data_IF_908368377357
#
_entry.id   IF_908368377357
#
_cell.length_a   1.000
_cell.length_b   1.000
_cell.length_c   1.000
_cell.angle_alpha   90.00
_cell.angle_beta   90.00
_cell.angle_gamma   90.00
#
_symmetry.space_group_name_H-M   'P 1'
#
loop_
_entity.id
_entity.type
_entity.pdbx_description
1 polymer ?
#
# COMPACT_ATOMS: atom_id res chain seq x y z
N UNK A 1 -16.44 47.00 36.65
CA UNK A 1 -18.21 46.30 36.39
C UNK A 1 -18.46 45.49 35.17
N UNK A 2 -18.00 46.26 34.31
CA UNK A 2 -18.56 45.25 32.41
C UNK A 2 -17.86 43.84 32.63
N UNK A 3 -16.61 43.95 33.26
CA UNK A 3 -15.99 42.02 33.01
C UNK A 3 -16.91 41.30 34.17
N UNK A 4 -17.48 41.33 35.41
CA UNK A 4 -18.22 40.55 36.16
C UNK A 4 -19.42 40.42 35.39
N UNK A 5 -20.60 41.40 34.83
CA UNK A 5 -21.60 41.18 34.05
C UNK A 5 -21.22 40.44 32.62
N UNK A 6 -20.02 40.68 32.65
CA UNK A 6 -20.00 40.34 30.99
C UNK A 6 -19.55 38.47 31.33
N UNK A 7 -18.74 38.45 32.19
CA UNK A 7 -18.60 36.69 32.52
C UNK A 7 -20.01 36.31 33.22
N UNK A 8 -20.69 36.98 34.11
CA UNK A 8 -21.88 36.34 34.34
C UNK A 8 -22.87 35.92 33.34
N UNK A 9 -22.97 36.48 32.09
CA UNK A 9 -24.12 37.06 31.35
C UNK A 9 -23.54 35.90 30.44
N UNK A 10 -22.27 35.50 30.30
CA UNK A 10 -21.95 34.16 29.10
C UNK A 10 -21.91 33.34 29.57
N UNK A 11 -21.56 33.15 31.03
CA UNK A 11 -22.05 32.18 31.78
C UNK A 11 -23.28 30.99 32.03
N UNK A 12 -24.25 32.15 32.53
CA UNK A 12 -25.73 32.02 31.84
C UNK A 12 -26.32 31.64 30.95
N UNK A 13 -25.64 32.30 29.83
CA UNK A 13 -26.27 31.89 28.11
C UNK A 13 -25.69 30.30 27.57
N UNK A 14 -24.03 30.47 28.38
CA UNK A 14 -24.05 29.31 27.78
C UNK A 14 -24.56 27.71 28.70
N UNK A 15 -25.14 28.27 29.89
CA UNK A 15 -26.03 27.13 30.47
C UNK A 15 -27.37 26.97 29.95
N UNK A 16 -28.28 27.84 29.61
CA UNK A 16 -29.28 28.11 28.80
C UNK A 16 -29.43 27.56 27.52
N UNK A 17 -27.87 27.45 26.89
CA UNK A 17 -27.63 27.17 25.40
C UNK A 17 -27.68 24.90 25.85
N UNK A 18 -26.95 24.76 26.81
CA UNK A 18 -27.00 23.36 27.07
C UNK A 18 -28.05 22.87 27.57
N UNK A 19 -29.52 23.57 27.96
CA UNK A 19 -30.48 22.86 27.92
C UNK A 19 -31.91 23.31 26.87
N UNK A 20 -31.39 24.32 26.21
CA UNK A 20 -32.24 24.72 25.04
C UNK A 20 -31.96 24.21 23.48
N UNK A 21 -30.45 24.20 23.55
CA UNK A 21 -29.92 23.58 21.81
C UNK A 21 -29.60 24.73 21.41
N UNK A 22 -30.97 26.27 21.43
CA UNK A 22 -30.81 27.16 20.57
C UNK A 22 -29.35 27.63 20.62
N UNK A 23 -29.20 27.62 18.76
CA UNK A 23 -27.71 27.71 18.48
C UNK A 23 -27.56 29.49 18.04
N UNK A 24 -28.60 29.99 18.18
CA UNK A 24 -28.64 31.70 18.55
C UNK A 24 -27.93 32.24 19.91
N UNK A 25 -28.73 31.30 20.85
CA UNK A 25 -28.10 31.53 22.22
C UNK A 25 -26.86 31.43 22.45
N UNK A 26 -25.81 30.31 21.99
CA UNK A 26 -24.73 30.33 21.94
C UNK A 26 -23.55 31.08 20.96
N UNK A 27 -24.35 31.94 19.88
CA UNK A 27 -24.05 32.64 19.62
C UNK A 27 -23.60 33.96 19.89
N UNK A 28 -24.87 34.00 20.96
CA UNK A 28 -24.82 36.11 21.58
C UNK A 28 -23.54 35.50 22.63
N UNK A 29 -23.78 33.87 23.41
CA UNK A 29 -22.60 33.44 24.75
C UNK A 29 -21.23 34.28 23.91
N UNK A 30 -20.82 33.77 22.65
CA UNK A 30 -19.33 33.65 22.19
C UNK A 30 -19.55 35.33 22.04
N UNK A 31 -20.60 35.90 21.02
CA UNK A 31 -20.54 37.66 21.44
C UNK A 31 -20.01 38.31 22.63
N UNK A 32 -20.53 37.85 23.57
CA UNK A 32 -19.58 38.05 25.67
C UNK A 32 -18.64 37.42 25.51
N UNK A 33 -18.12 36.66 25.69
CA UNK A 33 -16.98 35.77 25.47
C UNK A 33 -15.97 37.00 25.25
N UNK A 34 -16.03 36.86 24.10
CA UNK A 34 -14.92 37.76 23.19
C UNK A 34 -14.67 39.15 23.54
N UNK A 35 -15.77 39.48 24.17
CA UNK A 35 -16.00 40.97 24.63
C UNK A 35 -15.31 41.11 26.41
N UNK A 36 -15.16 39.80 27.22
CA UNK A 36 -14.22 39.90 28.26
C UNK A 36 -12.24 40.40 27.72
N UNK A 37 -12.09 41.61 28.43
CA UNK A 37 -10.85 41.90 28.70
C UNK A 37 -9.69 40.59 29.01
N UNK A 38 -8.37 40.32 28.20
CA UNK A 38 -7.52 39.66 28.98
C UNK A 38 -6.90 40.60 30.37
N UNK A 39 -6.23 40.00 30.98
CA UNK A 39 -5.45 40.57 32.57
C UNK A 39 -4.96 41.44 32.05
N UNK A 40 -3.97 41.64 31.00
CA UNK A 40 -3.11 42.50 30.82
C UNK A 40 -4.05 44.02 30.29
N UNK A 41 -5.03 43.99 30.15
CA UNK A 41 -5.70 45.03 29.26
C UNK A 41 -6.80 45.37 30.23
N UNK A 42 -7.26 44.78 31.52
CA UNK A 42 -7.83 45.27 33.10
C UNK A 42 -7.08 46.50 33.72
N UNK A 43 -7.98 47.05 33.99
CA UNK A 43 -7.49 48.34 34.81
C UNK A 43 -7.02 48.08 36.33
N UNK A 44 -6.04 48.63 36.85
CA UNK A 44 -5.20 47.87 37.84
C UNK A 44 -6.72 47.96 39.17
N UNK A 45 -7.63 48.91 39.64
CA UNK A 45 -8.82 48.87 40.64
C UNK A 45 -9.40 47.36 40.16
N UNK A 46 -9.66 47.06 38.66
CA UNK A 46 -10.58 45.91 38.22
C UNK A 46 -9.99 44.89 38.41
N UNK A 47 -8.65 44.61 38.66
CA UNK A 47 -8.17 43.40 38.76
C UNK A 47 -7.99 43.24 39.97
N UNK A 48 -7.97 44.09 41.25
CA UNK A 48 -7.42 44.15 42.63
C UNK A 48 -9.18 43.35 43.06
N UNK A 49 -10.12 43.87 42.82
CA UNK A 49 -11.40 43.52 42.48
C UNK A 49 -11.95 42.37 42.09
N UNK A 50 -11.55 41.89 41.01
CA UNK A 50 -11.85 40.28 40.64
C UNK A 50 -11.11 39.62 41.18
N UNK A 51 -9.83 39.73 41.94
CA UNK A 51 -9.00 39.17 42.88
C UNK A 51 -9.74 39.19 44.31
N UNK A 52 -9.99 39.91 44.73
CA UNK A 52 -11.18 39.55 45.84
C UNK A 52 -12.12 39.04 46.29
N UNK A 53 -12.56 38.59 44.70
CA UNK A 53 -13.59 37.36 44.15
C UNK A 53 -13.00 35.83 44.54
N UNK A 54 -13.65 35.56 45.53
CA UNK A 54 -12.89 34.02 45.75
C UNK A 54 -14.54 32.84 45.83
N UNK A 55 -14.58 31.66 45.08
CA UNK A 55 -15.67 30.92 45.30
C UNK A 55 -15.28 29.91 46.11
N UNK A 56 -15.90 29.24 46.87
CA UNK A 56 -15.61 27.79 47.60
C UNK A 56 -16.62 26.80 46.99
N UNK A 57 -15.94 25.93 46.30
CA UNK A 57 -17.11 24.79 45.93
C UNK A 57 -16.08 23.50 46.58
N UNK A 58 -17.21 22.82 47.09
CA UNK A 58 -17.11 21.65 48.10
C UNK A 58 -16.57 20.24 47.14
N UNK A 59 -15.21 19.66 47.24
CA UNK A 59 -14.88 18.43 46.62
C UNK A 59 -14.94 17.11 46.94
N UNK A 60 -15.23 16.09 47.11
CA UNK A 60 -15.06 14.93 47.76
C UNK A 60 -13.67 14.72 49.03
N UNK A 61 -12.68 15.30 48.66
CA UNK A 61 -11.75 15.85 49.33
C UNK A 61 -11.54 16.82 49.98
N UNK A 62 -12.73 17.55 49.74
CA UNK A 62 -12.66 18.91 50.83
C UNK A 62 -13.13 20.13 49.82
N UNK A 63 -12.45 21.16 50.06
CA UNK A 63 -13.16 22.50 49.42
C UNK A 63 -11.62 22.56 48.16
N UNK A 64 -11.66 23.50 47.37
CA UNK A 64 -11.21 23.75 46.18
C UNK A 64 -11.23 25.75 46.67
N UNK A 65 -10.65 26.23 46.79
CA UNK A 65 -11.09 27.24 46.33
C UNK A 65 -10.80 28.04 44.74
N UNK A 66 -11.57 28.80 43.92
CA UNK A 66 -11.52 29.32 42.94
C UNK A 66 -11.48 30.91 42.83
N UNK A 67 -11.24 31.12 42.30
CA UNK A 67 -11.17 32.48 41.45
C UNK A 67 -12.53 32.60 40.66
N UNK A 68 -12.92 33.99 40.71
CA UNK A 68 -14.06 34.01 40.02
C UNK A 68 -14.67 33.68 38.49
N UNK A 69 -13.04 33.76 38.24
CA UNK A 69 -13.54 33.33 36.26
C UNK A 69 -13.17 32.01 36.36
N UNK A 70 -12.19 31.12 37.21
CA UNK A 70 -12.53 29.84 37.25
C UNK A 70 -13.97 29.65 37.88
N UNK A 71 -14.44 29.75 38.72
CA UNK A 71 -15.95 29.38 38.90
C UNK A 71 -16.96 28.75 38.16
N UNK A 72 -16.87 30.30 37.03
CA UNK A 72 -17.99 30.51 35.82
C UNK A 72 -17.67 29.60 34.73
N UNK A 73 -16.38 29.94 34.20
CA UNK A 73 -15.85 29.47 33.19
C UNK A 73 -15.11 28.19 32.98
N UNK A 74 -14.47 27.45 34.04
CA UNK A 74 -14.33 25.83 34.13
C UNK A 74 -15.37 25.00 33.96
N UNK A 75 -16.61 25.29 34.18
CA UNK A 75 -17.93 23.89 34.24
C UNK A 75 -17.58 24.46 32.39
N UNK A 76 -18.40 25.52 32.03
CA UNK A 76 -18.48 25.67 30.29
C UNK A 76 -17.13 24.99 29.83
N UNK A 77 -16.17 25.24 30.17
CA UNK A 77 -14.83 24.36 29.53
C UNK A 77 -14.61 23.21 29.69
N UNK A 78 -15.36 22.43 30.88
CA UNK A 78 -14.96 21.08 30.98
C UNK A 78 -16.23 20.32 30.14
N UNK A 79 -17.63 21.46 30.09
CA UNK A 79 -18.66 21.02 28.90
C UNK A 79 -18.15 20.81 27.40
N UNK A 80 -17.41 21.66 26.89
CA UNK A 80 -16.84 21.90 25.63
C UNK A 80 -15.88 20.87 25.57
N UNK A 81 -15.06 20.94 26.31
CA UNK A 81 -13.86 19.41 26.45
C UNK A 81 -14.41 18.70 26.10
N UNK A 82 -15.44 18.04 26.93
CA UNK A 82 -16.35 16.80 26.41
C UNK A 82 -17.13 16.67 25.19
N UNK A 83 -17.77 17.73 24.45
CA UNK A 83 -18.27 17.31 23.61
C UNK A 83 -17.15 17.48 22.20
N UNK A 84 -15.72 18.12 22.56
CA UNK A 84 -14.85 18.31 21.54
C UNK A 84 -13.90 16.97 21.78
N UNK A 85 -13.94 16.25 22.90
CA UNK A 85 -13.33 15.54 22.91
C UNK A 85 -13.32 13.89 22.15
N UNK A 86 -15.10 13.98 21.70
CA UNK A 86 -15.52 13.10 20.85
C UNK A 86 -16.86 13.80 19.72
N UNK A 87 -15.54 14.76 19.30
CA UNK A 87 -16.67 15.48 17.67
C UNK A 87 -17.16 14.53 16.78
N UNK A 88 -16.62 13.15 16.59
CA UNK A 88 -17.31 12.15 15.08
C UNK A 88 -18.03 12.13 15.99
N UNK A 89 -18.99 11.48 17.56
CA UNK A 89 -19.83 10.83 17.73
C UNK A 89 -21.10 12.30 18.24
N UNK A 90 -20.29 13.53 18.52
CA UNK A 90 -21.68 14.30 18.85
C UNK A 90 -22.08 15.38 17.32
N UNK A 91 -21.15 15.57 16.79
CA UNK A 91 -21.50 16.03 15.36
C UNK A 91 -21.81 15.11 14.05
N UNK A 92 -21.96 14.13 14.50
CA UNK A 92 -22.37 13.05 13.08
C UNK A 92 -22.75 13.86 12.10
N UNK A 93 -23.77 14.48 12.10
CA UNK A 93 -25.06 15.02 11.46
C UNK A 93 -24.62 16.82 10.70
N UNK A 94 -23.54 17.32 11.81
CA UNK A 94 -23.62 18.65 11.23
C UNK A 94 -21.99 19.62 12.02
N UNK A 95 -21.35 19.93 11.08
CA UNK A 95 -20.01 20.95 11.41
C UNK A 95 -20.43 22.17 11.83
N UNK A 96 -21.23 22.50 11.35
CA UNK A 96 -21.73 24.39 12.14
C UNK A 96 -21.67 24.48 13.43
N UNK A 97 -21.95 23.14 14.33
CA UNK A 97 -21.96 23.37 15.56
C UNK A 97 -20.97 23.29 16.20
N UNK A 98 -20.10 22.32 15.31
CA UNK A 98 -18.44 22.40 15.98
C UNK A 98 -17.56 23.74 16.28
N UNK A 99 -18.26 24.36 15.37
CA UNK A 99 -17.48 25.61 15.31
C UNK A 99 -17.61 26.77 16.64
N UNK A 100 -18.84 26.81 16.56
CA UNK A 100 -19.54 27.56 17.91
C UNK A 100 -19.01 26.79 19.11
N UNK A 101 -18.71 25.63 19.28
CA UNK A 101 -18.44 25.13 20.65
C UNK A 101 -16.78 24.91 20.83
N UNK A 102 -16.06 24.67 19.55
CA UNK A 102 -14.89 24.94 19.61
C UNK A 102 -14.31 26.63 19.51
N UNK A 103 -15.13 27.83 19.22
CA UNK A 103 -15.03 29.43 19.80
C UNK A 103 -15.14 29.43 21.62
N UNK A 104 -16.42 28.50 21.87
CA UNK A 104 -16.21 28.87 23.32
C UNK A 104 -15.15 28.20 24.20
N UNK A 105 -15.00 27.12 23.39
CA UNK A 105 -13.69 26.16 24.43
C UNK A 105 -12.46 26.73 24.40
N UNK A 106 -12.35 27.80 23.21
CA UNK A 106 -10.81 28.57 22.91
C UNK A 106 -11.11 29.97 23.47
N UNK A 107 -12.11 30.54 23.55
CA UNK A 107 -12.60 31.70 24.34
C UNK A 107 -12.24 31.57 26.04
N UNK A 108 -13.37 30.64 26.37
CA UNK A 108 -13.14 30.46 28.05
C UNK A 108 -11.69 29.89 28.83
N UNK A 109 -10.87 28.67 27.66
CA UNK A 109 -9.88 28.65 28.14
C UNK A 109 -8.59 29.91 28.28
N UNK A 110 -8.73 30.55 27.10
CA UNK A 110 -8.05 31.78 26.72
C UNK A 110 -7.69 32.50 28.38
N UNK A 111 -9.04 32.82 28.48
CA UNK A 111 -9.40 33.61 29.78
C UNK A 111 -9.18 32.81 31.14
N UNK A 112 -9.12 31.28 31.27
CA UNK A 112 -8.52 30.54 32.69
C UNK A 112 -7.13 30.69 32.54
N UNK A 113 -6.61 30.13 31.58
CA UNK A 113 -4.81 30.83 31.51
C UNK A 113 -4.08 31.43 31.97
N UNK A 114 -4.75 32.79 32.27
CA UNK A 114 -4.22 33.91 33.00
C UNK A 114 -4.05 34.29 34.17
N UNK A 115 -4.71 33.04 35.00
CA UNK A 115 -5.14 32.99 36.55
C UNK A 115 -3.33 32.47 37.00
N UNK A 116 -3.04 32.84 38.09
CA UNK A 116 -1.73 32.72 38.42
C UNK A 116 -1.18 31.32 39.01
N UNK A 117 -1.94 30.63 39.03
CA UNK A 117 -1.77 29.11 39.56
C UNK A 117 -2.14 28.05 38.60
N UNK A 118 -1.92 28.61 36.92
CA UNK A 118 -2.13 27.08 36.41
C UNK A 118 -0.41 26.98 35.50
N UNK A 119 0.24 26.18 36.40
CA UNK A 119 1.31 25.91 35.77
C UNK A 119 2.05 25.76 34.21
N UNK A 120 0.76 25.64 34.18
CA UNK A 120 0.93 25.09 32.20
C UNK A 120 0.25 25.73 31.28
N UNK A 121 1.29 26.71 30.75
CA UNK A 121 0.61 27.12 29.65
C UNK A 121 0.32 26.60 28.18
N UNK A 122 -0.96 25.68 28.55
CA UNK A 122 -1.33 24.91 27.02
C UNK A 122 -1.53 26.16 26.01
N UNK A 123 -1.01 25.89 25.43
CA UNK A 123 -1.11 26.62 23.70
C UNK A 123 -2.48 26.51 23.41
N UNK A 124 -3.14 27.05 22.50
CA UNK A 124 -4.54 27.01 21.42
C UNK A 124 -4.17 25.89 20.44
N UNK A 125 -2.77 25.54 20.34
CA UNK A 125 -2.64 24.61 19.24
C UNK A 125 -2.75 23.39 20.19
N UNK A 126 -2.01 23.28 21.36
CA UNK A 126 -2.04 22.09 22.62
C UNK A 126 -3.44 21.29 22.44
N UNK A 127 -4.65 22.32 22.63
CA UNK A 127 -5.85 21.86 22.93
C UNK A 127 -6.23 21.71 21.86
N UNK A 128 -6.06 22.21 20.71
CA UNK A 128 -7.12 21.43 19.50
C UNK A 128 -6.05 20.41 19.01
N UNK A 129 -4.85 20.25 18.95
CA UNK A 129 -4.09 18.51 18.72
C UNK A 129 -4.77 17.41 20.10
N UNK A 130 -5.30 18.05 21.18
CA UNK A 130 -5.51 17.09 22.27
C UNK A 130 -7.29 16.50 21.97
N UNK A 131 -7.93 17.37 21.41
CA UNK A 131 -9.80 17.04 20.88
C UNK A 131 -9.03 16.31 19.67
N UNK A 132 -8.55 16.93 18.89
CA UNK A 132 -7.97 15.90 17.41
C UNK A 132 -7.69 14.60 17.55
N UNK A 133 -6.91 14.55 18.96
CA UNK A 133 -6.02 13.08 19.66
C UNK A 133 -7.09 11.95 20.04
N UNK A 134 -8.57 12.52 20.95
CA UNK A 134 -8.82 12.16 21.58
C UNK A 134 -10.12 11.68 20.69
N UNK A 135 -10.63 12.39 20.07
CA UNK A 135 -11.56 12.29 19.11
C UNK A 135 -11.51 10.84 18.02
N UNK A 136 -10.15 10.94 17.20
CA UNK A 136 -9.85 10.20 16.53
C UNK A 136 -9.93 8.72 17.09
N UNK A 137 -8.56 8.87 18.26
CA UNK A 137 -8.41 7.64 18.82
C UNK A 137 -9.73 7.10 19.07
N UNK A 138 -11.09 7.80 19.91
CA UNK A 138 -12.74 6.88 20.09
C UNK A 138 -13.18 6.69 18.75
N UNK A 139 -13.13 7.84 17.81
CA UNK A 139 -13.66 6.72 16.04
C UNK A 139 -12.82 5.84 15.75
N UNK A 140 -11.66 5.94 16.36
CA UNK A 140 -10.57 4.40 15.63
C UNK A 140 -11.21 3.36 16.36
N UNK A 141 -11.19 3.76 17.47
CA UNK A 141 -11.80 1.74 18.51
C UNK A 141 -13.05 1.40 17.89
N UNK A 142 -14.04 2.98 17.97
CA UNK A 142 -15.27 2.59 17.18
C UNK A 142 -15.42 1.54 16.08
N UNK A 143 -14.33 1.72 15.35
CA UNK A 143 -14.32 1.33 13.77
C UNK A 143 -13.80 0.01 13.71
N UNK A 144 -12.55 -0.33 14.65
CA UNK A 144 -11.95 -1.88 15.22
C UNK A 144 -13.10 -2.63 15.31
N UNK A 145 -13.93 -2.07 16.34
CA UNK A 145 -15.02 -2.67 16.70
C UNK A 145 -16.24 -3.34 15.74
N UNK A 146 -16.45 -2.69 14.82
CA UNK A 146 -17.22 -2.56 13.36
C UNK A 146 -16.32 -3.24 12.71
N UNK A 147 -15.32 -3.17 12.56
CA UNK A 147 -14.62 -4.31 11.23
C UNK A 147 -14.68 -5.63 11.95
N UNK A 148 -14.10 -5.87 13.57
CA UNK A 148 -13.98 -7.01 13.95
C UNK A 148 -15.62 -7.67 13.85
N UNK A 149 -16.61 -7.32 14.08
CA UNK A 149 -17.93 -7.32 14.21
C UNK A 149 -17.86 -8.46 12.52
N UNK A 150 -17.94 -7.50 11.67
CA UNK A 150 -17.82 -8.03 10.02
C UNK A 150 -17.19 -9.05 9.60
N UNK A 151 -15.82 -9.16 10.20
CA UNK A 151 -15.13 -10.25 9.97
C UNK A 151 -15.79 -11.46 9.64
N UNK A 152 -16.86 -12.11 10.54
CA UNK A 152 -17.14 -13.18 10.20
C UNK A 152 -18.42 -13.28 9.49
N UNK A 153 -18.30 -12.02 8.00
CA UNK A 153 -19.01 -12.55 7.31
C UNK A 153 -18.10 -12.46 5.69
N UNK A 154 -16.83 -11.60 6.11
CA UNK A 154 -16.30 -11.43 4.58
C UNK A 154 -14.94 -11.74 4.82
N UNK A 155 -14.55 -12.41 3.14
CA UNK A 155 -13.57 -13.48 3.13
C UNK A 155 -12.45 -11.84 2.77
N UNK A 156 -12.52 -10.81 3.38
CA UNK A 156 -11.48 -9.57 3.46
C UNK A 156 -10.73 -9.98 5.20
N UNK A 157 -9.09 -9.47 5.12
CA UNK A 157 -8.52 -9.51 5.88
C UNK A 157 -9.01 -8.21 6.71
N UNK A 158 -9.25 -8.43 8.51
CA UNK A 158 -9.66 -7.03 9.40
C UNK A 158 -8.43 -6.07 8.89
N UNK A 159 -7.24 -6.43 8.73
CA UNK A 159 -6.63 -5.23 8.65
C UNK A 159 -6.95 -4.18 7.58
N UNK A 160 -6.98 -5.11 5.89
CA UNK A 160 -7.02 -4.53 5.26
C UNK A 160 -8.45 -3.58 4.85
N UNK A 161 -9.43 -3.77 5.75
CA UNK A 161 -10.62 -3.59 5.85
C UNK A 161 -10.53 -2.28 6.69
N UNK A 162 -9.88 -2.49 8.09
CA UNK A 162 -9.27 -1.17 9.35
C UNK A 162 -9.00 0.01 7.70
N UNK A 163 -7.77 -0.32 7.42
CA UNK A 163 -6.60 0.45 6.76
C UNK A 163 -7.97 1.20 5.92
N UNK A 164 -8.89 0.50 4.77
CA UNK A 164 -9.89 1.16 3.87
C UNK A 164 -10.76 2.03 4.68
N UNK A 165 -11.42 1.74 5.91
CA UNK A 165 -11.79 2.21 6.79
C UNK A 165 -11.35 3.75 7.11
N UNK A 166 -10.31 3.80 7.83
CA UNK A 166 -9.36 5.13 8.40
C UNK A 166 -8.82 5.65 7.63
N UNK A 167 -8.86 5.09 6.04
CA UNK A 167 -8.91 6.23 4.77
C UNK A 167 -9.75 7.51 4.67
N UNK A 168 -11.05 6.53 4.76
CA UNK A 168 -12.39 6.81 4.93
C UNK A 168 -12.89 8.14 5.94
N UNK A 169 -12.32 7.58 7.06
CA UNK A 169 -12.18 8.97 8.01
C UNK A 169 -11.53 9.60 7.77
N UNK A 170 -10.63 9.98 7.41
CA UNK A 170 -9.12 11.02 6.68
C UNK A 170 -10.24 11.71 5.84
N UNK A 171 -10.79 11.25 4.68
CA UNK A 171 -11.28 12.00 3.56
C UNK A 171 -12.34 12.63 4.17
N UNK A 172 -13.43 12.00 5.27
CA UNK A 172 -14.50 12.84 5.65
C UNK A 172 -13.75 13.80 6.70
N UNK A 173 -12.69 13.70 7.38
CA UNK A 173 -12.47 14.85 8.66
C UNK A 173 -11.74 15.90 7.68
N UNK A 174 -10.50 15.61 6.53
CA UNK A 174 -10.79 16.67 5.51
C UNK A 174 -11.68 17.48 5.01
N UNK A 175 -12.27 16.86 4.89
CA UNK A 175 -14.21 17.77 4.26
C UNK A 175 -14.32 18.68 5.15
N UNK A 176 -14.83 17.88 6.02
CA UNK A 176 -15.74 18.39 7.38
C UNK A 176 -15.15 19.30 8.69
N UNK A 177 -14.32 18.49 9.51
CA UNK A 177 -13.68 18.74 10.34
C UNK A 177 -12.62 19.67 10.39
N UNK A 178 -11.70 19.50 9.20
CA UNK A 178 -10.33 19.83 9.79
C UNK A 178 -10.46 21.13 8.95
N UNK A 179 -11.51 21.92 7.70
CA UNK A 179 -11.12 23.48 7.62
C UNK A 179 -11.34 24.18 9.01
N UNK A 180 -12.09 23.72 9.74
CA UNK A 180 -12.81 24.72 11.69
C UNK A 180 -11.68 24.53 12.22
N UNK A 181 -10.88 23.33 12.31
CA UNK A 181 -9.97 22.95 13.37
C UNK A 181 -8.90 23.94 12.80
N UNK A 182 -8.82 24.00 11.50
CA UNK A 182 -7.96 24.61 11.10
C UNK A 182 -7.43 26.58 10.83
N UNK A 183 -8.57 27.17 11.69
CA UNK A 183 -8.35 27.89 11.91
C UNK A 183 -7.60 28.55 13.19
N UNK A 184 -7.83 27.71 14.03
CA UNK A 184 -6.98 28.05 15.00
C UNK A 184 -5.98 26.99 15.22
N UNK A 185 -5.40 26.01 14.27
CA UNK A 185 -4.15 25.00 14.51
C UNK A 185 -3.58 24.61 12.73
N UNK A 186 -3.12 25.89 12.21
CA UNK A 186 -2.96 25.79 10.43
C UNK A 186 -2.50 24.71 10.37
N UNK A 187 -1.67 23.22 10.92
CA UNK A 187 -1.57 22.09 11.04
C UNK A 187 -2.72 20.63 11.18
N UNK A 188 -3.77 21.02 11.48
CA UNK A 188 -4.46 20.43 12.01
C UNK A 188 -4.80 19.07 11.21
N UNK A 189 -5.11 19.27 9.81
CA UNK A 189 -5.65 18.67 8.62
C UNK A 189 -3.75 17.67 8.77
N UNK A 190 -2.57 17.78 8.43
CA UNK A 190 -1.28 16.84 8.86
C UNK A 190 -1.07 16.01 10.18
N UNK A 191 -1.40 16.56 11.33
CA UNK A 191 -1.58 15.96 12.54
C UNK A 191 -2.54 15.22 12.62
N UNK A 192 -4.28 15.46 12.36
CA UNK A 192 -4.98 14.09 12.00
C UNK A 192 -4.53 13.03 11.12
N UNK A 193 -3.92 13.28 10.10
CA UNK A 193 -3.07 12.28 8.84
C UNK A 193 -1.96 11.41 10.00
N UNK A 194 -1.11 12.08 10.26
CA UNK A 194 0.03 11.60 10.93
C UNK A 194 -0.60 10.40 12.67
N UNK A 195 -1.25 11.28 12.87
CA UNK A 195 -2.18 10.12 14.15
C UNK A 195 -3.09 9.20 13.52
N UNK A 196 -3.41 9.11 12.34
CA UNK A 196 -4.29 7.98 12.06
C UNK A 196 -3.55 6.93 11.16
N UNK A 197 -2.52 7.58 11.01
CA UNK A 197 -1.29 6.74 10.40
C UNK A 197 -0.81 5.61 11.63
N UNK A 198 -0.03 6.54 12.49
CA UNK A 198 0.62 5.57 13.52
C UNK A 198 -0.53 4.72 14.42
N UNK A 199 -1.67 5.21 14.86
CA UNK A 199 -2.61 4.04 15.13
C UNK A 199 -2.80 2.43 14.32
N UNK A 200 -3.16 2.96 13.31
CA UNK A 200 -3.06 2.04 12.30
C UNK A 200 -2.00 1.06 12.10
N UNK A 201 -0.89 1.94 12.33
CA UNK A 201 0.75 1.33 11.93
C UNK A 201 0.81 0.10 13.58
N UNK A 202 0.57 0.90 14.48
CA UNK A 202 0.81 -0.37 15.62
C UNK A 202 0.08 -1.28 15.53
N UNK A 203 -1.43 -1.61 14.88
CA UNK A 203 -2.14 -2.55 15.21
C UNK A 203 -1.49 -3.69 13.65
N UNK A 204 -0.79 -2.75 12.36
CA UNK A 204 0.01 -3.52 11.55
C UNK A 204 0.97 -4.43 11.68
N UNK A 205 1.47 -3.32 12.52
CA UNK A 205 3.17 -4.09 13.08
C UNK A 205 3.34 -5.83 13.50
N UNK A 206 2.12 -5.79 14.01
CA UNK A 206 2.61 -7.64 14.68
C UNK A 206 2.06 -8.09 13.46
N UNK A 207 1.35 -7.70 12.07
CA UNK A 207 1.29 -8.70 11.27
C UNK A 207 2.73 -8.20 10.27
N UNK A 208 3.04 -7.53 9.99
CA UNK A 208 4.16 -7.39 8.98
C UNK A 208 5.51 -8.27 9.63
N UNK A 209 5.64 -7.78 11.33
CA UNK A 209 6.78 -8.73 11.84
C UNK A 209 6.44 -10.02 11.70
N UNK A 210 5.13 -10.68 11.75
CA UNK A 210 5.04 -12.54 11.06
C UNK A 210 4.84 -12.60 9.79
N UNK A 211 4.72 -11.80 8.94
CA UNK A 211 4.54 -12.23 7.65
C UNK A 211 6.29 -12.97 6.79
N UNK A 212 6.14 -14.24 6.51
CA UNK A 212 7.56 -14.56 5.86
C UNK A 212 7.09 -15.08 4.19
N UNK A 213 6.03 -15.17 4.22
CA UNK A 213 5.36 -15.73 2.81
C UNK A 213 4.36 -14.97 2.69
N UNK A 214 4.56 -14.76 0.90
CA UNK A 214 2.72 -14.02 0.12
C UNK A 214 1.85 -14.88 0.13
N UNK A 215 1.21 -14.99 1.44
CA UNK A 215 0.05 -14.75 1.65
C UNK A 215 -1.18 -14.65 1.19
N UNK A 216 -2.77 -15.27 1.20
CA UNK A 216 -3.76 -14.56 0.59
C UNK A 216 -3.94 -12.82 1.73
N UNK A 217 -3.39 -13.30 2.74
CA UNK A 217 -3.62 -12.20 3.73
C UNK A 217 -2.62 -10.62 3.29
N UNK A 218 -1.43 -11.40 3.18
CA UNK A 218 -0.60 -10.19 2.61
C UNK A 218 -0.85 -9.85 1.55
N UNK A 219 -1.03 -10.27 0.47
CA UNK A 219 -1.70 -10.09 -0.91
C UNK A 219 -3.13 -8.75 -0.55
N UNK A 220 -4.04 -9.17 0.74
CA UNK A 220 -4.83 -8.31 1.12
C UNK A 220 -4.69 -7.32 1.32
N UNK A 221 -3.91 -7.30 2.62
CA UNK A 221 -2.96 -6.17 3.71
C UNK A 221 -2.03 -5.24 3.28
N UNK A 222 -1.15 -5.11 2.40
CA UNK A 222 0.13 -4.56 1.57
C UNK A 222 -1.19 -3.84 1.06
N UNK A 223 -1.77 -4.12 -0.10
CA UNK A 223 -1.75 -2.99 -1.37
C UNK A 223 -2.98 -2.08 -0.33
N UNK A 224 -3.78 -2.93 0.67
CA UNK A 224 -4.70 -1.78 1.63
C UNK A 224 -3.68 -0.50 2.43
N UNK A 225 -2.72 -1.50 3.37
CA UNK A 225 -1.74 -0.23 3.87
C UNK A 225 -0.79 0.70 3.13
N UNK A 226 -0.40 0.33 2.08
CA UNK A 226 0.14 1.58 1.32
C UNK A 226 -0.67 2.27 0.63
N UNK A 227 -2.05 2.19 0.14
CA UNK A 227 -2.90 3.18 -0.12
C UNK A 227 -2.62 4.08 0.60
N UNK A 228 -3.44 3.53 1.71
CA UNK A 228 -3.55 4.44 3.23
C UNK A 228 -2.41 5.20 3.20
N UNK A 229 -1.20 4.72 3.47
CA UNK A 229 0.19 5.55 3.34
C UNK A 229 0.36 6.86 2.49
N UNK A 230 -0.05 6.23 0.85
CA UNK A 230 0.24 6.97 0.12
C UNK A 230 -0.76 8.33 -0.06
N UNK A 231 -1.97 8.18 0.50
CA UNK A 231 -3.21 9.17 0.97
C UNK A 231 -2.65 9.89 2.19
N UNK A 232 -2.00 9.60 2.93
CA UNK A 232 -1.35 10.30 4.23
C UNK A 232 -0.65 11.29 3.80
N UNK A 233 0.48 11.20 2.87
CA UNK A 233 1.59 11.62 2.18
C UNK A 233 1.14 12.48 1.78
N UNK A 234 -0.02 12.10 0.76
CA UNK A 234 -0.43 13.50 -0.07
C UNK A 234 -1.20 14.66 0.38
N UNK A 235 -1.74 13.61 1.64
CA UNK A 235 -2.99 14.85 2.38
C UNK A 235 -2.07 16.11 3.31
N UNK A 236 -1.00 15.19 3.76
CA UNK A 236 0.49 16.08 4.60
C UNK A 236 1.01 17.45 3.43
N UNK A 237 1.48 16.98 2.33
CA UNK A 237 1.69 17.27 1.23
C UNK A 237 0.76 18.33 1.29
N UNK A 238 -0.07 18.35 0.42
CA UNK A 238 -1.72 19.09 0.02
C UNK A 238 -1.79 20.33 1.16
N UNK A 239 -1.73 19.89 2.34
CA UNK A 239 -1.85 20.16 4.09
C UNK A 239 -0.98 21.86 4.39
N UNK A 240 0.56 21.34 4.22
CA UNK A 240 1.27 22.16 4.88
C UNK A 240 2.34 22.93 3.17
N UNK A 241 2.03 22.19 2.36
CA UNK A 241 3.17 23.18 1.14
C UNK A 241 4.35 21.94 1.13
N UNK A 242 4.96 21.94 -0.08
CA UNK A 242 5.80 20.92 -0.71
C UNK A 242 7.18 20.95 0.38
N UNK A 243 7.85 22.44 0.35
CA UNK A 243 9.02 22.94 1.02
C UNK A 243 8.98 22.07 2.56
N UNK A 244 7.43 22.20 3.34
CA UNK A 244 7.72 22.34 5.06
C UNK A 244 6.83 20.64 5.21
N UNK A 245 6.16 19.70 4.01
CA UNK A 245 6.04 18.75 4.42
C UNK A 245 7.04 18.14 4.46
N UNK A 246 7.79 17.85 3.62
CA UNK A 246 8.98 16.86 3.87
C UNK A 246 9.82 16.97 5.20
N UNK A 247 10.11 18.00 5.96
CA UNK A 247 10.39 18.02 6.97
C UNK A 247 9.52 17.57 8.27
N UNK A 248 7.97 17.89 8.12
CA UNK A 248 6.73 17.34 8.37
C UNK A 248 7.23 15.47 8.32
N UNK A 249 6.97 14.94 7.38
CA UNK A 249 6.94 13.41 6.84
C UNK A 249 8.23 13.27 7.99
N UNK A 250 9.48 13.52 7.53
CA UNK A 250 10.43 12.71 8.47
C UNK A 250 9.96 12.98 10.08
N UNK A 251 9.62 14.03 10.58
CA UNK A 251 9.59 13.70 11.91
C UNK A 251 8.33 13.63 12.77
N UNK A 252 7.31 12.88 12.18
CA UNK A 252 5.71 12.85 12.63
C UNK A 252 5.32 11.75 11.71
N UNK A 253 6.35 11.20 10.87
CA UNK A 253 5.57 10.12 10.31
C UNK A 253 6.82 9.08 9.52
N UNK A 254 6.78 7.57 10.67
CA UNK A 254 7.51 6.49 10.17
C UNK A 254 6.93 5.97 9.26
N UNK A 255 7.23 5.78 7.92
CA UNK A 255 6.60 4.62 7.04
C UNK A 255 7.08 3.48 6.83
N UNK A 256 5.87 2.57 6.16
CA UNK A 256 5.80 1.16 6.99
C UNK A 256 6.90 0.32 5.83
N UNK A 257 7.38 0.68 5.27
CA UNK A 257 8.60 0.24 4.01
C UNK A 257 7.79 -0.96 3.16
N UNK A 258 6.97 -1.18 3.27
CA UNK A 258 5.98 -2.00 2.54
C UNK A 258 6.61 -2.57 1.18
N UNK A 259 6.93 -1.71 0.44
CA UNK A 259 7.56 -1.95 -0.42
C UNK A 259 8.78 -3.30 -0.32
N UNK A 260 9.36 -2.90 0.47
CA UNK A 260 10.87 -3.37 0.53
C UNK A 260 10.70 -4.95 1.34
N UNK A 261 9.61 -4.94 2.44
CA UNK A 261 9.19 -6.27 2.69
C UNK A 261 8.59 -6.68 1.65
N UNK A 262 7.78 -6.38 1.20
CA UNK A 262 7.01 -7.58 -0.13
C UNK A 262 7.83 -7.43 -0.84
N UNK A 263 8.59 -6.70 -1.07
CA UNK A 263 9.72 -6.60 -2.65
C UNK A 263 10.76 -8.13 -2.14
N UNK A 264 11.20 -8.78 -1.22
CA UNK A 264 11.73 -9.73 -0.76
C UNK A 264 10.97 -11.33 -0.62
N UNK A 265 9.51 -10.90 -0.44
CA UNK A 265 8.76 -11.96 -0.73
C UNK A 265 8.35 -12.88 -1.57
N UNK A 266 7.89 -11.35 -2.79
CA UNK A 266 8.20 -11.34 -4.11
C UNK A 266 9.00 -11.74 -4.98
N UNK A 267 10.34 -11.81 -4.19
CA UNK A 267 11.64 -12.10 -4.92
C UNK A 267 11.65 -14.00 -4.72
N UNK A 268 11.48 -14.26 -3.36
CA UNK A 268 11.43 -16.11 -2.77
C UNK A 268 10.59 -16.14 -3.63
N UNK A 269 9.15 -15.77 -3.51
CA UNK A 269 8.07 -16.10 -5.00
C UNK A 269 8.38 -16.90 -6.00
N UNK A 270 9.21 -15.70 -6.72
CA UNK A 270 10.06 -15.73 -7.97
C UNK A 270 10.75 -16.93 -8.06
N UNK A 271 11.54 -16.55 -7.08
CA UNK A 271 12.92 -18.24 -7.17
C UNK A 271 11.86 -19.56 -6.85
N UNK A 272 10.99 -19.47 -6.09
CA UNK A 272 10.24 -20.67 -6.13
C UNK A 272 9.29 -21.19 -7.45
N UNK A 273 8.69 -19.95 -7.97
CA UNK A 273 8.11 -20.38 -9.01
C UNK A 273 9.32 -20.66 -10.81
N UNK A 274 10.57 -20.00 -10.37
CA UNK A 274 11.44 -20.34 -11.66
C UNK A 274 11.97 -21.77 -11.34
N UNK A 275 12.29 -21.88 -10.25
CA UNK A 275 12.52 -23.67 -10.28
C UNK A 275 11.23 -24.27 -10.68
N UNK A 276 10.03 -24.36 -10.02
CA UNK A 276 8.88 -25.26 -10.99
C UNK A 276 9.26 -25.06 -12.64
N UNK A 277 9.16 -23.87 -13.27
CA UNK A 277 9.15 -23.47 -15.09
C UNK A 277 10.36 -24.67 -15.31
N UNK A 278 11.34 -24.57 -14.92
CA UNK A 278 12.14 -25.34 -14.95
C UNK A 278 12.56 -26.78 -14.26
N UNK A 279 11.62 -26.91 -13.86
CA UNK A 279 11.28 -28.20 -13.65
C UNK A 279 9.87 -28.92 -14.89
N UNK A 280 9.32 -27.62 -15.04
CA UNK A 280 8.05 -28.11 -15.75
C UNK A 280 8.63 -28.06 -17.47
N UNK A 281 9.78 -27.02 -18.18
CA UNK A 281 10.79 -27.45 -19.25
C UNK A 281 11.01 -28.75 -19.33
N UNK A 282 12.26 -29.11 -18.44
CA UNK A 282 12.51 -30.70 -18.32
C UNK A 282 11.75 -31.63 -18.23
N UNK A 283 10.44 -31.34 -17.64
CA UNK A 283 9.86 -32.66 -17.97
C UNK A 283 8.63 -32.70 -19.52
N UNK A 284 8.75 -31.30 -20.19
CA UNK A 284 7.52 -31.19 -21.27
C UNK A 284 8.88 -31.73 -22.60
N UNK A 285 10.72 -31.51 -22.23
CA UNK A 285 11.30 -31.82 -23.17
C UNK A 285 11.25 -33.34 -23.12
N UNK A 286 11.08 -34.08 -21.87
CA UNK A 286 11.52 -35.45 -21.88
C UNK A 286 10.40 -36.26 -22.44
N UNK A 287 8.97 -35.99 -22.50
CA UNK A 287 8.00 -35.92 -22.78
C UNK A 287 7.70 -36.18 -24.14
N UNK A 288 8.44 -35.07 -24.85
CA UNK A 288 8.08 -34.96 -26.39
C UNK A 288 8.64 -36.17 -27.16
N UNK A 289 7.74 -36.04 -28.41
CA UNK A 289 7.66 -37.25 -29.29
C UNK A 289 8.05 -36.79 -30.60
N UNK A 290 8.07 -35.14 -30.94
CA UNK A 290 8.44 -34.30 -32.27
C UNK A 290 7.85 -34.86 -33.16
N UNK A 291 6.24 -34.88 -32.97
CA UNK A 291 5.38 -35.26 -33.93
C UNK A 291 4.80 -33.86 -33.88
N UNK A 292 4.54 -33.45 -34.92
CA UNK A 292 3.56 -32.04 -34.92
C UNK A 292 1.91 -32.11 -34.33
N UNK A 293 2.06 -31.08 -33.96
CA UNK A 293 0.21 -30.59 -33.07
C UNK A 293 -0.54 -31.28 -34.38
N UNK A 294 -0.81 -30.54 -35.19
CA UNK A 294 -1.46 -30.69 -36.07
C UNK A 294 -1.19 -30.84 -37.92
N UNK A 295 -1.94 -31.04 -39.05
CA UNK A 295 -0.94 -30.37 -40.19
C UNK A 295 -0.74 -28.70 -40.11
N UNK A 296 -1.74 -28.12 -39.79
CA UNK A 296 -1.00 -26.68 -39.31
C UNK A 296 0.13 -25.95 -38.21
N UNK A 297 -0.48 -26.61 -37.39
CA UNK A 297 0.94 -26.46 -36.21
C UNK A 297 1.69 -27.22 -36.70
N UNK A 298 2.57 -27.40 -37.30
CA UNK A 298 3.80 -28.08 -37.30
C UNK A 298 5.12 -28.26 -36.44
N UNK A 299 4.69 -27.69 -35.22
CA UNK A 299 5.92 -27.65 -33.89
C UNK A 299 5.03 -28.60 -33.02
N UNK A 300 6.53 -29.02 -32.34
CA UNK A 300 6.32 -29.96 -30.85
C UNK A 300 5.07 -29.39 -29.80
N UNK A 301 4.42 -30.06 -28.79
CA UNK A 301 3.54 -30.01 -28.52
C UNK A 301 3.92 -29.22 -26.68
N UNK A 302 5.60 -29.63 -26.96
CA UNK A 302 6.27 -29.24 -25.63
C UNK A 302 6.70 -27.73 -25.64
N UNK A 303 6.45 -26.86 -26.38
CA UNK A 303 6.66 -25.48 -26.75
C UNK A 303 5.50 -25.07 -26.42
N UNK A 304 4.14 -25.56 -26.65
CA UNK A 304 2.69 -24.95 -26.19
C UNK A 304 2.67 -24.67 -24.65
N UNK A 305 3.10 -25.91 -23.92
CA UNK A 305 3.42 -26.28 -22.64
C UNK A 305 4.07 -25.34 -21.96
N UNK A 306 5.28 -24.99 -22.79
CA UNK A 306 6.12 -23.84 -22.05
C UNK A 306 5.74 -22.63 -22.12
N UNK A 307 4.73 -22.16 -22.80
CA UNK A 307 4.03 -21.06 -22.78
C UNK A 307 3.19 -20.73 -22.33
N UNK A 308 2.52 -21.82 -21.92
CA UNK A 308 1.12 -21.50 -21.01
C UNK A 308 1.38 -21.56 -19.77
N UNK A 309 2.71 -22.43 -19.03
CA UNK A 309 2.83 -22.08 -17.91
C UNK A 309 3.62 -20.74 -17.72
N UNK A 310 4.27 -20.46 -18.53
CA UNK A 310 5.04 -18.97 -18.29
C UNK A 310 4.04 -17.96 -18.19
N UNK A 311 3.34 -17.90 -19.31
CA UNK A 311 1.79 -17.51 -19.19
C UNK A 311 0.88 -17.05 -17.46
N UNK A 312 0.70 -18.48 -17.33
CA UNK A 312 0.03 -18.16 -15.82
C UNK A 312 0.77 -17.59 -14.67
N UNK A 313 2.31 -18.04 -15.16
CA UNK A 313 2.91 -17.93 -14.07
C UNK A 313 3.44 -16.24 -14.10
N UNK A 314 3.15 -15.10 -15.00
CA UNK A 314 3.28 -14.17 -15.21
C UNK A 314 1.98 -13.44 -14.56
N UNK A 315 0.71 -13.99 -15.06
CA UNK A 315 -0.65 -13.98 -14.48
C UNK A 315 -0.79 -13.58 -13.10
N UNK A 316 -0.36 -14.65 -12.72
CA UNK A 316 -0.17 -14.74 -10.95
C UNK A 316 1.25 -13.99 -10.44
N UNK A 317 1.47 -13.45 -10.91
CA UNK A 317 2.50 -12.39 -10.73
C UNK A 317 2.13 -11.10 -10.46
N UNK A 318 1.17 -10.50 -11.68
CA UNK A 318 0.15 -9.07 -11.43
C UNK A 318 -0.90 -9.60 -10.74
N UNK A 319 -1.09 -10.35 -10.51
CA UNK A 319 -2.33 -10.88 -9.38
C UNK A 319 -1.74 -10.32 -8.19
N UNK A 320 -1.10 -11.03 -7.65
CA UNK A 320 -0.62 -10.48 -6.17
C UNK A 320 -0.92 -9.23 -6.05
N UNK A 321 -0.61 -8.02 -6.91
CA UNK A 321 -0.70 -6.41 -6.43
C UNK A 321 -0.47 -5.92 -5.60
N UNK A 322 0.75 -6.54 -4.97
CA UNK A 322 1.65 -6.03 -3.58
C UNK A 322 2.51 -4.57 -3.99
N UNK A 323 2.72 -3.71 -3.23
CA UNK A 323 3.92 -3.15 -3.37
C UNK A 323 5.02 -4.12 -3.49
N UNK A 324 6.20 -3.22 -4.85
CA UNK A 324 7.26 -3.70 -5.51
C UNK A 324 7.88 -2.60 -6.30
N UNK A 325 9.09 -3.10 -6.05
CA UNK A 325 10.34 -2.19 -7.33
C UNK A 325 10.07 -2.48 -8.73
N UNK A 326 11.00 -2.11 -9.84
CA UNK A 326 10.73 -2.54 -11.31
C UNK A 326 11.72 -4.34 -11.02
N UNK A 327 12.79 -4.17 -10.24
CA UNK A 327 13.71 -4.94 -9.78
C UNK A 327 12.87 -6.31 -9.56
N UNK A 328 12.12 -6.90 -9.30
CA UNK A 328 11.35 -8.21 -8.96
C UNK A 328 10.46 -8.27 -9.98
N UNK A 329 10.19 -7.55 -10.99
CA UNK A 329 9.73 -8.05 -12.34
C UNK A 329 10.79 -8.30 -13.08
N UNK A 330 11.91 -7.94 -13.13
CA UNK A 330 13.31 -7.81 -13.73
C UNK A 330 13.50 -9.44 -13.66
N UNK A 331 13.79 -9.49 -12.45
CA UNK A 331 14.21 -10.94 -12.14
C UNK A 331 13.17 -11.80 -12.57
N UNK A 332 12.24 -11.80 -12.31
CA UNK A 332 10.80 -13.04 -13.55
C UNK A 332 10.77 -13.14 -14.81
N UNK A 333 11.19 -11.56 -15.36
CA UNK A 333 11.48 -11.95 -17.23
C UNK A 333 12.82 -12.56 -17.33
N UNK A 334 13.79 -12.65 -16.21
CA UNK A 334 15.48 -12.47 -16.40
C UNK A 334 14.92 -14.74 -16.73
N UNK A 335 14.55 -14.70 -15.06
CA UNK A 335 14.44 -16.12 -15.22
C UNK A 335 13.45 -17.08 -15.78
N UNK A 336 12.67 -16.37 -16.69
CA UNK A 336 11.76 -16.48 -17.56
C UNK A 336 12.92 -16.91 -19.10
N UNK A 337 13.58 -15.75 -18.94
CA UNK A 337 14.40 -15.47 -20.10
C UNK A 337 15.27 -17.07 -20.42
N UNK A 338 15.72 -17.39 -18.94
CA UNK A 338 16.79 -18.54 -19.00
C UNK A 338 16.14 -20.09 -19.37
N UNK A 339 15.02 -19.94 -18.57
CA UNK A 339 14.03 -21.05 -19.04
C UNK A 339 13.51 -21.45 -20.56
N UNK A 340 13.84 -20.10 -21.33
CA UNK A 340 13.33 -20.37 -22.89
C UNK A 340 14.70 -20.56 -23.18
N UNK A 341 16.21 -20.22 -22.88
CA UNK A 341 17.66 -20.41 -23.08
C UNK A 341 17.62 -22.07 -22.95
N UNK A 342 17.60 -22.32 -21.82
CA UNK A 342 17.41 -23.83 -21.75
C UNK A 342 16.70 -24.97 -22.22
N UNK A 343 15.91 -24.83 -22.72
CA UNK A 343 14.82 -25.45 -23.84
C UNK A 343 15.43 -25.53 -25.38
N UNK A 344 15.97 -24.24 -25.59
CA UNK A 344 16.32 -23.83 -26.56
C UNK A 344 17.69 -24.79 -26.95
N UNK A 345 18.05 -24.54 -26.14
CA UNK A 345 19.56 -25.13 -26.13
C UNK A 345 19.66 -26.71 -26.12
N UNK A 346 18.72 -27.19 -25.36
CA UNK A 346 18.02 -28.71 -25.87
C UNK A 346 17.67 -29.36 -26.80
N UNK A 347 17.07 -28.56 -27.71
CA UNK A 347 16.32 -28.52 -29.13
C UNK A 347 17.45 -28.08 -30.21
N UNK A 348 18.49 -26.99 -29.93
CA UNK A 348 19.62 -27.15 -30.63
C UNK A 348 20.34 -28.28 -30.75
N UNK A 349 20.77 -28.72 -29.10
CA UNK A 349 21.62 -30.27 -28.92
C UNK A 349 21.04 -31.06 -29.77
N UNK A 350 19.78 -31.42 -30.22
CA UNK A 350 19.34 -32.40 -30.93
C UNK A 350 19.12 -32.37 -32.52
N UNK A 351 19.89 -31.12 -32.73
CA UNK A 351 19.75 -31.06 -34.19
C UNK A 351 21.20 -31.74 -35.03
N UNK A 352 20.58 -31.87 -35.93
CA UNK A 352 22.09 -32.54 -36.79
C UNK A 352 23.18 -31.48 -37.69
N UNK A 353 23.98 -31.37 -37.67
CA UNK A 353 25.65 -30.40 -38.17
C UNK A 353 24.90 -30.26 -39.90
N UNK A 354 25.62 -29.23 -39.78
CA UNK A 354 24.89 -28.93 -41.58
C UNK A 354 26.03 -29.84 -42.33
N UNK A 355 26.65 -30.48 -42.02
CA UNK A 355 27.43 -31.49 -43.05
C UNK A 355 26.89 -32.65 -43.35
N UNK A 356 25.62 -33.19 -41.89
CA UNK A 356 25.81 -34.33 -42.04
C UNK A 356 24.19 -34.32 -42.95
N UNK A 357 23.78 -33.14 -42.97
CA UNK A 357 22.57 -33.16 -44.33
C UNK A 357 22.24 -33.28 -45.25
N UNK A 358 24.20 -32.79 -45.91
CA UNK A 358 24.90 -32.85 -47.29
C UNK A 358 24.55 -34.54 -47.67
N UNK A 359 24.10 -34.94 -48.69
CA UNK A 359 24.70 -36.80 -48.81
C UNK A 359 25.82 -36.15 -49.81
N UNK A 360 26.94 -37.77 -49.13
CA UNK A 360 28.18 -37.11 -49.72
C UNK A 360 28.18 -37.43 -51.19
N UNK A 361 29.06 -36.72 -51.94
CA UNK A 361 29.36 -36.55 -53.55
C UNK A 361 28.86 -37.79 -54.16
N UNK A 362 28.19 -38.42 -54.95
CA UNK A 362 28.06 -39.60 -55.10
C UNK A 362 29.66 -40.03 -56.00
N UNK A 363 30.04 -41.38 -55.95
CA UNK A 363 31.58 -41.74 -56.71
C UNK A 363 31.16 -41.76 -57.86
N UNK A 364 31.97 -40.87 -58.57
CA UNK A 364 31.77 -41.42 -60.44
C UNK A 364 32.29 -42.57 -60.90
N UNK A 365 31.13 -43.50 -60.86
CA UNK A 365 31.29 -44.83 -61.57
C UNK A 365 31.07 -45.03 -62.95
N UNK A 366 32.28 -44.77 -63.25
CA UNK A 366 32.83 -44.84 -64.63
C UNK A 366 32.71 -46.12 -65.29
N UNK A 367 31.65 -46.02 -66.27
CA UNK A 367 31.24 -47.53 -66.96
C UNK A 367 32.57 -47.12 -67.88
N UNK A 368 33.07 -48.79 -67.50
CA UNK A 368 34.34 -49.40 -67.87
C UNK A 368 34.03 -50.57 -68.63
N UNK A 369 34.02 -50.64 -69.76
CA UNK A 369 33.57 -51.98 -70.87
C UNK A 369 34.73 -52.79 -70.53
N UNK A 370 34.74 -53.94 -69.93
CA UNK A 370 35.35 -54.98 -69.50
C UNK A 370 36.13 -55.51 -70.91
N UNK A 371 38.01 -54.62 -70.49
CA UNK A 371 38.61 -56.12 -72.04
C UNK A 371 40.35 -55.54 -70.48
N UNK A 372 40.24 -57.19 -69.95
CA UNK A 372 41.80 -57.83 -69.35
C UNK A 372 41.93 -57.30 -67.75
N UNK A 373 41.48 -58.39 -67.21
CA UNK A 373 42.16 -58.94 -66.33
C UNK A 373 43.56 -58.08 -65.57
N UNK A 374 43.52 -57.81 -64.20
CA UNK A 374 44.40 -58.58 -63.13
C UNK A 374 44.05 -58.10 -61.85
N UNK A 375 44.74 -58.71 -60.55
CA UNK A 375 44.23 -58.21 -59.46
C UNK A 375 45.11 -57.28 -58.98
N UNK A 376 44.29 -56.14 -58.23
CA UNK A 376 45.05 -55.63 -57.44
C UNK A 376 43.79 -55.90 -56.43
N UNK A 377 44.86 -56.63 -55.04
CA UNK A 377 43.85 -56.77 -53.47
C UNK A 377 43.37 -54.68 -53.16
N UNK A 378 41.65 -54.49 -53.26
CA UNK A 378 41.64 -53.54 -53.10
C UNK A 378 41.70 -53.32 -51.61
N UNK A 379 42.59 -52.32 -50.88
CA UNK A 379 42.72 -52.46 -49.20
C UNK A 379 41.20 -52.15 -49.02
N UNK A 380 40.35 -52.83 -48.37
CA UNK A 380 38.76 -52.49 -48.30
C UNK A 380 39.37 -51.03 -46.76
N UNK A 381 39.50 -49.78 -47.63
CA UNK A 381 39.00 -48.62 -46.33
C UNK A 381 37.64 -48.90 -45.72
N UNK A 382 37.41 -49.42 -44.75
CA UNK A 382 36.29 -49.35 -44.15
C UNK A 382 36.37 -47.63 -44.23
N UNK A 383 34.73 -47.15 -44.89
CA UNK A 383 34.64 -46.03 -44.32
C UNK A 383 34.12 -45.76 -43.34
N UNK A 384 34.69 -44.60 -42.11
CA UNK A 384 33.70 -44.92 -40.78
C UNK A 384 32.35 -44.08 -41.10
N UNK A 385 32.04 -43.78 -42.01
CA UNK A 385 30.83 -43.15 -42.51
C UNK A 385 29.62 -43.95 -42.71
N UNK A 386 29.99 -45.63 -43.13
CA UNK A 386 28.85 -46.56 -43.42
C UNK A 386 28.51 -47.26 -41.89
N UNK A 387 27.16 -46.96 -41.97
CA UNK A 387 26.13 -47.23 -40.17
C UNK A 387 26.37 -48.28 -39.96
N UNK A 388 26.59 -48.43 -38.93
CA UNK A 388 26.89 -49.36 -38.04
C UNK A 388 25.54 -49.78 -37.76
N UNK A 389 24.60 -51.11 -37.41
CA UNK A 389 23.74 -51.85 -37.18
C UNK A 389 23.49 -50.77 -35.42
N UNK A 390 23.93 -50.20 -34.60
CA UNK A 390 23.52 -49.70 -33.69
C UNK A 390 23.15 -48.67 -33.99
N UNK A 391 22.78 -47.72 -35.16
CA UNK A 391 22.75 -46.37 -35.30
C UNK A 391 20.96 -46.33 -35.83
N UNK A 392 20.10 -47.65 -36.05
CA UNK A 392 18.61 -47.66 -36.12
C UNK A 392 18.14 -47.18 -35.67
N UNK A 393 17.98 -47.13 -33.89
CA UNK A 393 17.42 -46.27 -33.35
C UNK A 393 17.28 -44.65 -33.36
N UNK A 394 19.06 -44.34 -33.48
CA UNK A 394 19.33 -42.89 -33.59
C UNK A 394 18.64 -42.18 -35.22
N UNK A 395 18.53 -43.08 -35.88
CA UNK A 395 17.90 -42.64 -37.73
C UNK A 395 16.52 -42.39 -37.30
N UNK A 396 16.21 -43.66 -36.57
CA UNK A 396 14.25 -43.13 -36.56
C UNK A 396 14.01 -41.54 -35.83
N UNK A 397 15.29 -41.41 -35.00
CA UNK A 397 14.61 -39.96 -34.52
C UNK A 397 15.46 -38.84 -34.89
N UNK A 398 16.01 -38.87 -36.35
CA UNK A 398 16.30 -38.24 -36.55
C UNK A 398 16.02 -38.32 -38.39
N UNK A 399 14.81 -38.61 -38.83
CA UNK A 399 13.79 -38.23 -39.88
C UNK A 399 13.53 -36.94 -40.28
N UNK A 400 13.59 -36.90 -41.37
CA UNK A 400 12.85 -35.57 -41.81
C UNK A 400 12.07 -34.69 -41.57
N UNK A 401 11.10 -35.31 -40.90
CA UNK A 401 9.81 -34.96 -40.21
C UNK A 401 10.47 -34.17 -38.96
N UNK A 402 10.71 -34.99 -38.17
CA UNK A 402 10.65 -34.63 -36.80
C UNK A 402 11.56 -33.45 -36.78
N UNK A 403 13.26 -33.31 -37.60
CA UNK A 403 14.32 -32.50 -37.47
C UNK A 403 13.22 -31.17 -37.97
N UNK A 404 12.30 -30.95 -38.95
CA UNK A 404 11.45 -30.05 -39.65
C UNK A 404 10.59 -29.58 -38.38
N UNK A 405 10.19 -30.48 -37.68
CA UNK A 405 9.47 -30.03 -36.23
C UNK A 405 10.53 -29.42 -35.48
N UNK A 406 11.53 -29.70 -35.28
CA UNK A 406 12.44 -29.23 -33.90
C UNK A 406 12.67 -28.22 -34.54
N UNK A 407 12.85 -27.83 -36.00
CA UNK A 407 13.53 -26.48 -36.21
C UNK A 407 12.11 -24.90 -36.70
N UNK A 408 10.72 -26.14 -36.69
CA UNK A 408 9.71 -24.82 -36.58
C UNK A 408 9.37 -24.80 -34.65
N UNK A 409 9.79 -25.50 -34.31
CA UNK A 409 9.44 -25.12 -32.61
C UNK A 409 10.33 -24.37 -32.13
N UNK A 410 11.52 -24.18 -32.69
CA UNK A 410 12.97 -23.17 -32.47
C UNK A 410 12.37 -21.64 -32.85
N UNK A 411 11.53 -21.59 -34.33
CA UNK A 411 11.30 -20.87 -34.94
C UNK A 411 9.99 -20.08 -34.33
N UNK A 412 9.62 -20.88 -33.79
CA UNK A 412 8.09 -20.49 -33.06
C UNK A 412 8.25 -19.82 -31.25
N UNK A 413 9.66 -20.72 -30.80
CA UNK A 413 10.35 -19.99 -29.55
C UNK A 413 10.62 -18.53 -29.27
N UNK A 414 11.45 -18.46 -30.31
CA UNK A 414 11.97 -17.36 -31.10
C UNK A 414 11.24 -15.80 -31.19
N UNK A 415 9.95 -16.22 -32.27
CA UNK A 415 8.97 -15.46 -32.78
C UNK A 415 8.40 -15.17 -31.19
N UNK A 416 7.60 -15.85 -30.63
CA UNK A 416 7.35 -15.65 -29.48
C UNK A 416 7.45 -15.44 -28.30
N UNK A 417 8.94 -15.37 -27.59
CA UNK A 417 9.99 -14.21 -26.98
C UNK A 417 9.71 -13.22 -27.38
N UNK A 418 9.66 -12.69 -28.95
CA UNK A 418 9.94 -11.04 -29.16
C UNK A 418 8.52 -10.41 -29.09
N UNK A 419 7.62 -11.31 -28.94
CA UNK A 419 6.17 -10.73 -29.01
C UNK A 419 5.71 -10.61 -27.49
N UNK A 420 6.21 -11.60 -26.84
CA UNK A 420 5.81 -11.44 -24.78
C UNK A 420 6.62 -10.54 -24.59
N UNK A 421 7.91 -10.36 -24.99
CA UNK A 421 8.90 -9.45 -24.20
C UNK A 421 8.68 -7.65 -24.54
N UNK A 422 7.85 -7.41 -25.50
CA UNK A 422 7.27 -6.12 -26.20
C UNK A 422 6.03 -5.99 -25.79
N UNK A 423 5.34 -6.70 -25.84
CA UNK A 423 4.08 -6.32 -25.55
C UNK A 423 3.53 -6.00 -24.02
N UNK A 424 3.89 -6.96 -22.99
CA UNK A 424 3.67 -6.64 -21.11
C UNK A 424 4.86 -5.82 -20.67
N UNK A 425 6.43 -5.29 -21.22
CA UNK A 425 6.73 -4.25 -20.65
C UNK A 425 5.96 -3.05 -21.34
N UNK A 426 5.54 -2.84 -21.75
CA UNK A 426 4.61 -1.71 -22.50
C UNK A 426 3.42 -1.58 -21.62
N UNK A 427 2.86 -2.31 -21.27
CA UNK A 427 1.52 -2.12 -20.17
C UNK A 427 2.05 -1.83 -19.11
N UNK A 428 3.37 -2.35 -18.28
CA UNK A 428 3.81 -2.02 -16.76
C UNK A 428 4.22 -0.95 -17.05
N UNK A 429 5.01 0.17 -17.80
CA UNK A 429 5.23 1.11 -17.89
C UNK A 429 3.80 2.02 -17.71
N UNK A 430 2.87 1.41 -18.32
CA UNK A 430 1.93 2.69 -18.67
C UNK A 430 0.89 2.74 -17.54
N UNK A 431 0.69 1.41 -16.75
CA UNK A 431 -0.25 1.35 -15.76
C UNK A 431 0.17 1.84 -13.57
N UNK A 432 1.08 2.39 -13.84
CA UNK A 432 1.72 2.80 -12.69
C UNK A 432 1.52 4.05 -12.26
#
# INVERSE_FOLDING_TARGET
MCNLRLTTISSALSIQFVVTGESEILKYAIGQLKKIPLKEQRGPQERLHLKSLRSKVEIDDGFQELTFLQSLLSPIQGWADKQLGDYHLQFAEGASALQDILTVAMSARRLLVEEPDQMTQSTEKDQVESYISSSLKSEFSRIILDVESKAAGTHEHPLASLAMETQKLLRKDSSLFMPILSQWYPRATAFAASLLHKVYGNKLKPFLDGVEHLTEDAVSVFPAAESLEQYVITLVISSCGEETADAYLRGKVTLYQLETMSGTLVLRWVNSQLGRILSWVERAIQQEAWNPISAQQRHGSSIVEVYRIVEETVDQFFALKVPMRSGELSSLLNGIDNAFQVYTNHVVDKLVSKEDLIPPVPILTRYKKESGIKAFVKKESVDPRLPDERRSSQINDLTTPKLCVRLNTLFVSLASSMLSSYTRNYLFINDK
#
